data_IF_944174314320
#
_entry.id   IF_944174314320
#
_cell.length_a   1.000
_cell.length_b   1.000
_cell.length_c   1.000
_cell.angle_alpha   90.00
_cell.angle_beta   90.00
_cell.angle_gamma   90.00
#
_symmetry.space_group_name_H-M   'P 1'
#
loop_
_entity.id
_entity.type
_entity.pdbx_description
1 polymer ?
#
# COMPACT_ATOMS: atom_id res chain seq x y z
N UNK A 1 -1.02 -21.15 43.04
CA UNK A 1 -0.52 -19.46 43.50
C UNK A 1 -0.12 -19.11 41.82
N UNK A 2 -0.52 -18.02 41.77
CA UNK A 2 -0.89 -16.57 40.77
C UNK A 2 0.60 -15.76 40.92
N UNK A 3 1.32 -16.38 39.89
CA UNK A 3 2.95 -15.64 39.68
C UNK A 3 2.30 -14.03 39.11
N UNK A 4 2.65 -12.98 39.95
CA UNK A 4 2.87 -11.53 39.27
C UNK A 4 3.74 -11.16 38.94
N UNK A 5 3.33 -10.58 37.96
CA UNK A 5 4.74 -10.38 37.36
C UNK A 5 4.86 -8.37 37.85
N UNK A 6 5.68 -8.05 38.50
CA UNK A 6 5.99 -6.51 38.57
C UNK A 6 6.27 -6.06 37.20
N UNK A 7 5.19 -4.98 36.77
CA UNK A 7 6.13 -4.08 35.78
C UNK A 7 6.24 -2.67 36.70
N UNK A 8 7.61 -2.11 36.69
CA UNK A 8 7.89 -0.85 37.53
C UNK A 8 7.98 0.10 35.47
N UNK A 9 7.25 1.22 36.63
CA UNK A 9 6.89 2.16 35.41
C UNK A 9 8.46 3.33 35.07
N UNK A 10 8.75 3.24 34.02
CA UNK A 10 9.41 3.84 33.37
C UNK A 10 9.53 5.10 33.28
N UNK A 11 9.76 6.18 34.21
CA UNK A 11 9.71 7.36 33.94
C UNK A 11 10.35 8.06 33.05
N UNK A 12 9.23 8.44 32.38
CA UNK A 12 9.54 9.41 30.93
C UNK A 12 9.76 11.29 31.63
N UNK A 13 10.69 11.44 31.91
CA UNK A 13 11.29 12.96 32.02
C UNK A 13 11.34 12.97 31.16
N UNK A 14 9.83 14.24 30.92
CA UNK A 14 10.07 15.87 30.16
C UNK A 14 10.64 16.85 30.47
N UNK A 15 11.88 17.19 29.81
CA UNK A 15 12.55 18.31 30.02
C UNK A 15 12.36 18.93 29.26
N UNK A 16 11.20 20.48 29.79
CA UNK A 16 11.08 21.89 28.94
C UNK A 16 12.37 22.42 29.58
N UNK A 17 12.96 22.43 28.05
CA UNK A 17 13.94 24.04 28.36
C UNK A 17 13.84 24.75 26.67
N UNK A 18 13.23 25.84 26.90
CA UNK A 18 13.20 26.81 25.66
C UNK A 18 14.42 26.83 25.09
N UNK A 19 15.06 26.64 23.80
CA UNK A 19 15.94 27.41 23.17
C UNK A 19 15.29 28.86 22.13
N UNK A 20 16.12 30.08 21.86
CA UNK A 20 14.86 30.84 21.22
C UNK A 20 15.73 30.51 19.57
N UNK A 21 14.37 30.56 18.98
CA UNK A 21 14.36 30.13 17.68
C UNK A 21 15.53 31.58 17.03
N UNK A 22 16.39 30.44 16.11
CA UNK A 22 16.67 31.13 15.20
C UNK A 22 16.11 31.92 13.73
N UNK A 23 16.42 33.06 13.50
CA UNK A 23 15.19 33.56 12.29
C UNK A 23 15.58 33.13 11.03
N UNK A 24 15.10 32.33 10.57
CA UNK A 24 15.04 32.67 8.77
C UNK A 24 15.70 31.54 7.95
N UNK A 25 15.75 29.95 8.33
CA UNK A 25 15.83 29.90 7.00
C UNK A 25 14.47 29.06 6.07
N UNK A 26 14.19 30.04 5.14
CA UNK A 26 13.17 30.05 4.32
C UNK A 26 13.41 28.44 3.21
N UNK A 27 12.67 27.27 3.66
CA UNK A 27 12.96 26.02 2.99
C UNK A 27 12.30 26.39 1.64
N UNK A 28 13.25 26.80 0.68
CA UNK A 28 12.81 26.73 -0.42
C UNK A 28 11.77 25.68 -1.20
N UNK A 29 10.54 25.07 -0.69
CA UNK A 29 9.76 24.15 -1.12
C UNK A 29 9.30 24.24 -2.28
N UNK A 30 10.60 23.45 -3.31
CA UNK A 30 10.29 23.08 -4.53
C UNK A 30 9.05 22.30 -4.54
N UNK A 31 8.04 22.60 -5.69
CA UNK A 31 6.97 21.89 -6.27
C UNK A 31 6.86 20.12 -5.58
N UNK A 32 6.20 20.21 -4.92
CA UNK A 32 6.47 18.40 -4.94
C UNK A 32 5.62 18.00 -5.76
N UNK A 33 6.29 17.36 -6.62
CA UNK A 33 5.39 16.52 -8.44
C UNK A 33 5.28 15.68 -8.21
N UNK A 34 4.01 15.52 -8.09
CA UNK A 34 2.99 13.57 -8.46
C UNK A 34 4.04 12.54 -9.27
N UNK A 35 4.35 11.84 -9.29
CA UNK A 35 4.99 11.08 -10.43
C UNK A 35 3.88 10.08 -10.93
N UNK A 36 3.87 9.38 -12.55
CA UNK A 36 3.08 9.07 -13.34
C UNK A 36 4.23 7.08 -12.70
N UNK A 37 2.89 6.36 -13.09
CA UNK A 37 3.10 5.10 -13.16
C UNK A 37 4.61 4.30 -13.82
N UNK A 38 4.83 4.93 -14.33
CA UNK A 38 5.51 4.81 -15.53
C UNK A 38 7.13 5.52 -15.14
N UNK A 39 6.96 6.89 -14.83
CA UNK A 39 7.97 7.25 -13.78
C UNK A 39 8.45 6.83 -12.93
N UNK A 40 7.48 6.04 -12.03
CA UNK A 40 7.79 5.68 -10.62
C UNK A 40 8.22 3.99 -11.38
N UNK A 41 7.94 3.13 -12.11
CA UNK A 41 8.98 1.97 -12.55
C UNK A 41 10.30 2.22 -13.31
N UNK A 42 10.10 3.29 -13.81
CA UNK A 42 11.50 3.64 -14.76
C UNK A 42 12.47 3.97 -13.82
N UNK A 43 12.56 4.64 -12.60
CA UNK A 43 13.36 5.24 -11.56
C UNK A 43 13.59 4.15 -10.37
N UNK A 44 12.54 3.62 -9.88
CA UNK A 44 12.51 2.23 -8.79
C UNK A 44 13.53 1.35 -8.24
N UNK A 45 14.30 1.67 -7.66
CA UNK A 45 15.13 0.27 -7.52
C UNK A 45 14.57 -0.64 -7.62
N UNK A 46 15.55 -1.73 -8.11
CA UNK A 46 15.34 -3.16 -8.32
C UNK A 46 14.76 -4.27 -6.99
N UNK A 47 13.84 -4.76 -7.20
CA UNK A 47 12.69 -5.45 -6.30
C UNK A 47 11.74 -4.27 -5.55
N UNK A 48 11.50 -3.77 -6.16
CA UNK A 48 10.05 -2.58 -5.67
C UNK A 48 8.86 -2.56 -6.85
N UNK A 49 8.03 -2.60 -6.12
CA UNK A 49 6.63 -2.50 -7.11
C UNK A 49 5.77 -1.44 -6.82
N UNK A 50 4.95 -0.81 -7.66
CA UNK A 50 4.40 0.24 -7.76
C UNK A 50 2.65 -0.62 -7.46
N UNK A 51 2.00 -0.40 -6.52
CA UNK A 51 0.83 -0.81 -6.13
C UNK A 51 -0.18 -0.17 -5.31
N UNK A 52 -1.92 0.03 -6.00
CA UNK A 52 -2.07 1.17 -5.51
C UNK A 52 -2.20 2.27 -4.66
N UNK A 53 -1.39 3.08 -5.40
CA UNK A 53 -0.63 4.17 -5.02
C UNK A 53 0.57 4.59 -4.29
N UNK A 54 1.06 3.66 -3.79
CA UNK A 54 2.59 3.08 -2.96
C UNK A 54 3.25 2.36 -3.81
N UNK A 55 4.91 3.00 -3.59
CA UNK A 55 6.10 1.99 -3.66
C UNK A 55 6.07 1.31 -2.85
N UNK A 56 6.39 0.15 -3.08
CA UNK A 56 6.22 -1.02 -2.12
C UNK A 56 7.65 -2.12 -1.74
N UNK A 57 7.92 -2.61 -1.12
CA UNK A 57 9.13 -3.98 -0.93
C UNK A 57 8.68 -4.87 -0.02
N UNK A 58 8.98 -6.18 -0.16
CA UNK A 58 9.09 -7.19 0.94
C UNK A 58 11.02 -7.65 1.07
N UNK A 59 11.35 -7.17 2.05
CA UNK A 59 12.91 -7.74 2.50
C UNK A 59 12.63 -8.85 3.24
N UNK A 60 13.06 -10.00 2.96
CA UNK A 60 13.21 -11.10 3.74
C UNK A 60 14.61 -11.26 4.47
N UNK A 61 14.25 -10.86 6.05
CA UNK A 61 15.64 -11.42 6.84
C UNK A 61 15.88 -12.66 7.96
N UNK A 62 14.99 -13.58 7.53
CA UNK A 62 15.37 -14.93 7.84
C UNK A 62 14.36 -14.68 9.46
N UNK A 63 14.68 -14.10 9.98
CA UNK A 63 14.17 -13.90 11.71
C UNK A 63 13.68 -12.69 12.16
N UNK A 64 13.31 -12.38 13.31
CA UNK A 64 12.53 -11.12 13.78
C UNK A 64 13.46 -10.52 14.50
N UNK A 65 14.82 -10.85 14.92
CA UNK A 65 15.66 -9.95 15.28
C UNK A 65 16.41 -9.54 14.33
N UNK A 66 16.45 -10.07 13.18
CA UNK A 66 17.47 -9.35 11.87
C UNK A 66 16.33 -8.38 11.20
N UNK A 67 14.98 -8.79 11.43
CA UNK A 67 13.76 -8.11 11.00
C UNK A 67 13.85 -6.61 11.65
N UNK A 68 13.80 -6.91 13.17
CA UNK A 68 13.89 -5.82 14.13
C UNK A 68 15.12 -4.74 13.57
N UNK A 69 16.19 -5.37 13.49
CA UNK A 69 17.43 -4.28 13.20
C UNK A 69 17.16 -3.50 11.91
N UNK A 70 16.51 -4.10 10.82
CA UNK A 70 16.05 -3.37 9.41
C UNK A 70 15.17 -2.51 9.57
N UNK A 71 14.22 -2.34 11.16
CA UNK A 71 12.99 -1.73 10.87
C UNK A 71 13.44 -0.51 11.43
N UNK A 72 14.61 -0.70 12.95
CA UNK A 72 15.15 0.32 13.42
C UNK A 72 15.86 1.30 12.59
N UNK A 73 17.25 0.35 11.23
CA UNK A 73 17.77 1.21 10.52
C UNK A 73 17.40 2.07 9.37
N UNK A 74 15.93 1.73 8.94
CA UNK A 74 14.82 2.61 7.96
C UNK A 74 14.04 3.74 9.04
N UNK A 75 14.21 3.29 9.90
CA UNK A 75 13.20 4.37 10.58
C UNK A 75 14.81 5.79 11.12
N UNK A 76 16.05 5.18 11.60
CA UNK A 76 16.86 6.59 11.45
C UNK A 76 17.05 6.97 10.20
N UNK A 77 16.65 6.30 9.07
CA UNK A 77 17.03 7.07 7.45
C UNK A 77 15.62 7.68 7.14
N UNK A 78 14.59 7.37 7.72
CA UNK A 78 13.31 7.94 7.68
C UNK A 78 13.09 9.34 8.59
N UNK A 79 13.64 9.73 9.83
CA UNK A 79 14.10 11.07 10.45
C UNK A 79 14.54 11.78 9.60
N UNK A 80 16.08 11.37 9.17
CA UNK A 80 17.12 11.81 8.47
C UNK A 80 17.00 12.55 7.15
N UNK A 81 15.75 11.52 6.32
CA UNK A 81 14.90 12.49 5.38
C UNK A 81 13.60 13.22 5.79
N UNK A 82 13.01 13.29 6.74
CA UNK A 82 11.90 13.94 7.00
C UNK A 82 10.82 13.13 6.17
N UNK A 83 10.94 11.71 5.89
CA UNK A 83 10.00 10.97 4.88
C UNK A 83 9.48 9.50 5.07
N UNK A 84 8.20 9.27 6.16
CA UNK A 84 8.39 7.99 6.87
C UNK A 84 7.29 6.97 5.93
N UNK A 85 8.00 5.70 5.95
CA UNK A 85 7.58 5.04 5.32
C UNK A 85 5.95 4.05 6.12
N UNK A 86 5.70 3.38 5.78
CA UNK A 86 4.38 2.11 6.58
C UNK A 86 5.61 0.99 6.59
N UNK A 87 5.31 0.27 7.42
CA UNK A 87 6.60 -0.98 8.21
C UNK A 87 5.25 -1.66 8.69
N UNK A 88 5.19 -3.48 8.10
CA UNK A 88 4.76 -4.38 8.42
C UNK A 88 6.01 -5.29 8.80
N UNK A 89 6.29 -5.71 10.02
CA UNK A 89 7.27 -6.43 10.62
C UNK A 89 6.88 -7.60 10.65
N UNK A 90 7.56 -8.72 10.24
CA UNK A 90 6.99 -9.97 10.44
C UNK A 90 7.88 -11.33 11.25
N UNK A 91 7.71 -12.10 10.78
CA UNK A 91 8.83 -13.19 11.79
C UNK A 91 9.60 -13.44 10.52
N UNK A 92 9.94 -13.05 9.80
CA UNK A 92 10.81 -13.48 8.58
C UNK A 92 11.09 -12.25 7.94
N UNK A 93 10.60 -11.43 7.58
CA UNK A 93 10.49 -10.44 6.74
C UNK A 93 9.98 -9.14 7.35
N UNK A 94 10.48 -7.96 6.34
CA UNK A 94 9.73 -6.81 6.53
C UNK A 94 9.10 -6.35 5.13
N UNK A 95 7.90 -5.93 5.34
CA UNK A 95 7.60 -4.99 4.05
C UNK A 95 6.84 -3.87 4.19
N UNK A 96 7.69 -3.13 3.28
CA UNK A 96 8.01 -1.55 3.32
C UNK A 96 7.05 -0.78 2.16
N UNK A 97 6.57 0.39 2.71
CA UNK A 97 5.30 1.26 1.83
C UNK A 97 5.65 2.62 2.03
N UNK A 98 6.04 2.75 0.93
CA UNK A 98 5.58 4.47 1.07
C UNK A 98 5.30 5.09 -0.13
N UNK A 99 4.69 6.45 0.33
CA UNK A 99 3.54 7.37 -0.55
C UNK A 99 3.53 8.74 0.41
N UNK A 100 3.79 9.87 -0.46
CA UNK A 100 4.23 10.94 0.08
C UNK A 100 2.43 11.49 0.59
N UNK A 101 2.03 11.73 1.85
CA UNK A 101 0.92 11.83 2.02
C UNK A 101 0.27 12.91 2.02
N UNK A 102 0.99 13.96 1.95
CA UNK A 102 0.84 15.60 1.48
C UNK A 102 0.27 16.05 0.17
N UNK A 103 0.81 14.60 -0.75
CA UNK A 103 0.25 14.69 -2.21
C UNK A 103 -0.57 13.35 -2.85
N UNK A 104 -0.44 12.65 -1.09
CA UNK A 104 -1.60 11.38 -1.55
C UNK A 104 -1.08 10.63 -2.99
N UNK A 105 0.21 10.71 -2.92
CA UNK A 105 0.81 10.23 -4.11
C UNK A 105 2.69 9.71 -4.30
N UNK A 106 3.22 8.80 -4.98
CA UNK A 106 4.39 8.45 -4.79
C UNK A 106 5.18 10.16 -5.43
N UNK A 107 6.10 10.50 -5.21
CA UNK A 107 6.90 11.08 -5.38
C UNK A 107 8.36 11.36 -5.68
N UNK A 108 9.37 11.83 -5.60
CA UNK A 108 11.08 11.28 -5.46
C UNK A 108 11.30 11.66 -4.53
N UNK A 109 10.60 11.96 -3.50
CA UNK A 109 10.70 11.79 -2.21
C UNK A 109 11.10 9.90 -1.36
N UNK A 110 9.83 9.43 -2.49
CA UNK A 110 9.98 8.30 -2.04
C UNK A 110 10.80 7.41 -2.95
N UNK A 111 10.64 7.96 -3.94
CA UNK A 111 12.32 7.17 -4.99
C UNK A 111 13.12 7.19 -3.83
N UNK A 112 13.99 8.38 -3.51
CA UNK A 112 14.88 8.86 -2.55
C UNK A 112 14.87 7.48 -1.61
N UNK A 113 14.22 7.44 -0.42
CA UNK A 113 13.78 6.37 0.91
C UNK A 113 13.98 4.83 0.24
N UNK A 114 13.04 4.71 -0.51
CA UNK A 114 13.41 3.24 -1.53
C UNK A 114 14.79 3.12 -2.00
N UNK A 115 15.47 3.98 -2.29
CA UNK A 115 17.14 3.53 -2.84
C UNK A 115 17.72 3.64 -1.18
N UNK A 116 17.27 4.54 -0.49
CA UNK A 116 18.08 4.32 0.99
C UNK A 116 17.85 2.65 1.80
N UNK A 117 16.53 2.57 1.38
CA UNK A 117 16.56 1.04 2.34
C UNK A 117 16.73 -0.10 1.16
N UNK A 118 17.04 0.44 -0.11
CA UNK A 118 17.75 -1.48 -0.66
C UNK A 118 19.43 -0.97 -0.36
N UNK A 119 19.87 -0.11 -0.06
CA UNK A 119 21.47 0.33 0.60
C UNK A 119 21.35 -0.49 1.92
N UNK A 120 20.30 -0.19 2.65
CA UNK A 120 20.34 -0.62 3.80
C UNK A 120 19.90 -2.30 4.34
N UNK A 121 19.49 -3.05 3.47
CA UNK A 121 19.28 -4.13 2.90
C UNK A 121 20.47 -5.18 2.24
N UNK A 122 20.83 -4.02 0.96
CA UNK A 122 23.04 -4.31 0.79
C UNK A 122 23.38 -4.92 2.18
N UNK A 123 23.43 -4.07 2.98
CA UNK A 123 24.43 -3.41 4.17
C UNK A 123 24.37 -4.89 4.83
N UNK A 124 22.73 -5.33 4.70
CA UNK A 124 22.42 -6.43 5.69
C UNK A 124 22.42 -7.76 4.98
N UNK A 125 23.25 -7.92 3.93
CA UNK A 125 22.89 -9.35 3.45
C UNK A 125 21.65 -9.96 2.85
N UNK A 126 20.74 -9.11 2.58
CA UNK A 126 19.63 -9.48 2.23
C UNK A 126 19.01 -8.67 1.27
N UNK A 127 18.28 -8.53 0.02
CA UNK A 127 17.67 -7.53 -0.96
C UNK A 127 16.20 -7.68 -0.09
N UNK A 128 15.67 -6.62 -1.62
CA UNK A 128 14.35 -6.05 -1.46
C UNK A 128 13.83 -7.39 -3.07
N UNK A 129 12.62 -7.41 -2.67
CA UNK A 129 11.64 -8.38 -3.34
C UNK A 129 10.21 -8.06 -3.75
N UNK A 130 9.52 -8.00 -4.58
CA UNK A 130 8.24 -7.64 -4.99
C UNK A 130 7.70 -8.69 -5.17
N UNK A 131 8.44 -9.92 -5.10
CA UNK A 131 7.62 -11.33 -5.87
C UNK A 131 6.43 -12.00 -4.17
N UNK A 132 5.26 -11.97 -4.65
CA UNK A 132 4.27 -12.30 -4.24
C UNK A 132 3.43 -11.15 -3.46
N UNK A 133 3.93 -9.62 -3.06
CA UNK A 133 3.31 -8.65 -2.64
C UNK A 133 1.92 -8.71 -3.64
N UNK A 134 0.90 -7.72 -3.23
CA UNK A 134 -0.31 -7.56 -3.70
C UNK A 134 -1.19 -6.61 -2.71
N UNK A 135 -1.68 -5.97 -3.20
CA UNK A 135 -3.20 -4.80 -2.72
C UNK A 135 -4.37 -5.80 -3.16
N UNK A 136 -5.23 -5.12 -2.08
CA UNK A 136 -7.26 -5.84 -2.38
C UNK A 136 -7.59 -4.28 -2.35
N UNK A 137 -8.54 -3.92 -2.73
CA UNK A 137 -9.74 -2.94 -3.33
C UNK A 137 -11.16 -3.98 -2.96
N UNK A 138 -11.56 -3.60 -2.39
CA UNK A 138 -13.44 -3.59 -2.59
C UNK A 138 -13.90 -2.79 -3.35
N UNK A 139 -14.94 -3.28 -5.00
CA UNK A 139 -15.71 -2.77 -5.34
C UNK A 139 -17.15 -3.39 -5.05
N UNK A 140 -17.88 -2.41 -4.95
CA UNK A 140 -19.09 -2.47 -4.39
C UNK A 140 -19.73 -1.61 -5.94
N UNK A 141 -21.03 -2.94 -6.46
CA UNK A 141 -21.70 -1.71 -7.59
C UNK A 141 -22.85 -1.07 -7.11
N UNK A 142 -23.64 -0.40 -7.52
CA UNK A 142 -24.43 0.79 -6.84
C UNK A 142 -25.55 1.59 -7.34
N UNK A 143 -26.35 1.56 -7.19
CA UNK A 143 -27.10 2.89 -8.66
C UNK A 143 -27.54 3.71 -7.83
N UNK A 144 -26.91 4.14 -6.34
CA UNK A 144 -27.35 5.39 -5.76
C UNK A 144 -26.04 5.34 -4.50
N UNK A 145 -24.77 6.01 -5.06
CA UNK A 145 -23.36 5.74 -3.81
C UNK A 145 -23.86 7.06 -2.77
N UNK A 146 -24.05 7.79 -2.85
CA UNK A 146 -24.55 8.86 -1.72
C UNK A 146 -25.42 8.27 -0.70
N UNK A 147 -26.03 7.04 -1.15
CA UNK A 147 -27.03 6.41 -0.14
C UNK A 147 -26.23 5.20 0.63
N UNK A 148 -25.64 4.70 0.33
CA UNK A 148 -24.67 3.50 0.79
C UNK A 148 -23.14 4.29 1.29
N UNK A 149 -22.64 5.33 1.03
CA UNK A 149 -21.13 5.64 1.25
C UNK A 149 -21.24 5.93 2.67
N UNK A 150 -22.18 6.39 3.16
CA UNK A 150 -22.05 7.42 4.42
C UNK A 150 -22.10 5.96 5.65
N UNK A 151 -23.14 5.23 5.32
CA UNK A 151 -22.90 3.62 5.94
C UNK A 151 -21.61 2.77 6.01
N UNK A 152 -20.66 2.65 4.60
CA UNK A 152 -19.86 2.09 4.73
C UNK A 152 -18.67 2.96 5.55
N UNK A 153 -18.80 4.26 5.87
CA UNK A 153 -17.74 4.73 6.50
C UNK A 153 -18.07 4.53 7.43
N UNK A 154 -19.04 5.05 8.14
CA UNK A 154 -19.49 4.53 9.62
C UNK A 154 -18.91 3.12 10.10
N UNK A 155 -19.21 1.82 9.29
CA UNK A 155 -18.53 0.52 9.60
C UNK A 155 -17.12 0.58 9.63
N UNK A 156 -16.94 1.02 8.33
CA UNK A 156 -14.93 1.22 8.47
C UNK A 156 -14.27 1.81 9.39
N UNK A 157 -15.22 2.80 10.70
CA UNK A 157 -14.78 3.93 11.00
C UNK A 157 -13.86 4.95 10.42
N UNK A 158 -14.52 5.13 9.02
CA UNK A 158 -13.61 6.06 7.99
C UNK A 158 -13.66 7.23 7.35
N UNK A 159 -13.57 7.88 6.55
CA UNK A 159 -14.00 8.85 5.88
C UNK A 159 -14.41 8.55 4.35
N UNK A 160 -15.45 9.16 3.52
CA UNK A 160 -15.83 9.31 2.34
C UNK A 160 -14.72 9.75 1.65
N UNK A 161 -13.55 10.00 0.70
CA UNK A 161 -12.72 10.04 -0.12
C UNK A 161 -13.15 10.40 -1.54
N UNK A 162 -13.26 12.14 -2.02
CA UNK A 162 -14.09 12.55 -3.19
C UNK A 162 -15.43 11.98 -3.35
N UNK A 163 -16.05 11.41 -4.48
CA UNK A 163 -17.56 10.86 -4.95
C UNK A 163 -17.46 8.90 -4.36
N UNK A 164 -16.28 8.73 -4.97
CA UNK A 164 -17.10 6.98 -4.84
C UNK A 164 -15.72 6.04 -4.19
N UNK A 165 -15.09 6.68 -2.69
CA UNK A 165 -14.45 6.29 -2.30
C UNK A 165 -14.74 5.79 -0.71
N UNK A 166 -14.78 4.85 -0.04
CA UNK A 166 -14.42 4.83 1.84
C UNK A 166 -13.17 4.27 1.99
N UNK A 167 -12.37 5.17 2.80
CA UNK A 167 -11.23 4.60 3.74
C UNK A 167 -10.90 4.77 5.03
N UNK A 168 -11.00 3.92 5.54
CA UNK A 168 -10.67 3.93 6.96
C UNK A 168 -9.54 5.20 7.25
N UNK A 169 -9.27 5.68 8.66
CA UNK A 169 -9.03 6.30 9.10
C UNK A 169 -7.26 6.02 8.80
N UNK A 170 -7.31 4.75 9.93
CA UNK A 170 -5.84 4.15 10.20
C UNK A 170 -5.15 3.71 8.42
N UNK A 171 -5.58 3.33 7.44
CA UNK A 171 -5.21 3.03 6.05
C UNK A 171 -4.91 1.70 6.32
N UNK A 172 -5.41 0.50 7.47
CA UNK A 172 -5.21 -0.95 7.27
C UNK A 172 -6.24 -1.58 6.51
N UNK A 173 -7.14 -1.40 6.54
CA UNK A 173 -8.17 -1.67 6.13
C UNK A 173 -8.38 -1.96 4.37
N UNK A 174 -9.09 -2.85 3.46
CA UNK A 174 -9.23 -2.60 1.93
C UNK A 174 -10.06 -1.42 1.37
N UNK A 175 -9.40 -0.65 0.99
CA UNK A 175 -10.31 0.47 0.51
C UNK A 175 -11.83 -0.07 -0.50
N UNK A 176 -13.05 0.82 -0.04
CA UNK A 176 -14.21 0.40 -0.57
C UNK A 176 -13.71 1.35 -1.94
N UNK A 177 -14.54 1.14 -3.18
CA UNK A 177 -15.10 2.12 -3.93
C UNK A 177 -16.16 1.76 -4.35
N UNK A 178 -16.84 2.49 -4.93
CA UNK A 178 -17.95 2.43 -5.48
C UNK A 178 -17.98 2.45 -7.18
N UNK A 179 -18.60 1.54 -7.57
CA UNK A 179 -19.05 1.43 -9.32
C UNK A 179 -20.31 1.70 -9.48
N UNK A 180 -20.63 2.88 -10.10
CA UNK A 180 -22.23 3.18 -10.70
C UNK A 180 -22.35 1.90 -11.28
N UNK A 181 -23.85 1.78 -10.91
CA UNK A 181 -24.48 0.33 -11.81
C UNK A 181 -26.10 0.80 -12.09
N UNK A 182 -26.67 -0.17 -13.56
CA UNK A 182 -27.85 0.35 -13.54
C UNK A 182 -28.62 -0.44 -11.97
N UNK A 183 -30.40 0.18 -12.36
CA UNK A 183 -30.99 0.11 -11.53
C UNK A 183 -31.28 -1.44 -11.25
N UNK A 184 -31.10 -2.54 -12.25
CA UNK A 184 -31.42 -4.08 -12.54
C UNK A 184 -30.26 -4.19 -10.89
N UNK A 185 -30.80 -5.16 -10.21
CA UNK A 185 -29.85 -5.44 -9.55
C UNK A 185 -29.05 -6.74 -9.59
N UNK A 186 -27.49 -6.53 -9.86
CA UNK A 186 -26.67 -7.69 -10.51
C UNK A 186 -26.64 -8.94 -9.13
N UNK A 187 -26.22 -9.94 -9.90
CA UNK A 187 -26.34 -11.10 -9.18
C UNK A 187 -25.05 -10.91 -8.25
N UNK A 188 -23.87 -10.65 -8.60
CA UNK A 188 -23.16 -10.40 -7.72
C UNK A 188 -22.93 -8.68 -7.75
N UNK A 189 -22.81 -7.95 -6.66
CA UNK A 189 -22.57 -6.85 -6.48
C UNK A 189 -21.39 -6.27 -5.98
N UNK A 190 -20.42 -7.21 -5.32
CA UNK A 190 -19.04 -7.37 -4.86
C UNK A 190 -18.25 -7.97 -5.82
N UNK A 191 -17.28 -6.48 -6.30
CA UNK A 191 -16.03 -7.73 -6.81
C UNK A 191 -14.40 -7.24 -6.01
N UNK A 192 -13.46 -8.54 -6.11
CA UNK A 192 -12.52 -8.06 -5.22
C UNK A 192 -11.48 -7.63 -6.55
N UNK A 193 -10.88 -6.19 -6.14
CA UNK A 193 -9.89 -5.83 -7.15
C UNK A 193 -8.30 -6.54 -6.33
N UNK A 194 -7.75 -7.52 -7.12
CA UNK A 194 -6.52 -7.75 -6.72
C UNK A 194 -4.90 -6.94 -7.50
N UNK A 195 -4.48 -6.15 -6.78
CA UNK A 195 -3.61 -5.05 -7.33
C UNK A 195 -2.35 -5.95 -7.25
N UNK A 196 -2.13 -6.59 -8.45
CA UNK A 196 -0.57 -7.09 -8.83
C UNK A 196 0.52 -6.48 -9.82
N UNK A 197 1.93 -6.98 -9.11
CA UNK A 197 3.50 -6.51 -10.20
C UNK A 197 2.06 -6.87 -12.00
N UNK A 198 2.99 -6.44 -12.84
CA UNK A 198 2.68 -6.16 -14.21
C UNK A 198 3.00 -7.91 -14.52
N UNK A 199 4.13 -8.05 -14.47
CA UNK A 199 4.87 -9.41 -14.33
C UNK A 199 4.10 -10.60 -13.80
N UNK A 200 3.25 -10.02 -12.77
CA UNK A 200 2.53 -11.84 -12.01
C UNK A 200 0.92 -11.91 -12.92
N UNK A 201 0.74 -10.72 -13.38
CA UNK A 201 -0.60 -10.92 -14.40
C UNK A 201 -0.35 -12.48 -15.03
N UNK A 202 0.36 -12.48 -16.01
CA UNK A 202 -0.04 -13.72 -17.02
C UNK A 202 0.21 -15.24 -16.31
N UNK A 203 0.81 -15.60 -15.28
CA UNK A 203 1.15 -16.26 -14.35
C UNK A 203 0.18 -16.73 -13.21
N UNK A 204 -0.55 -15.52 -13.10
CA UNK A 204 -1.68 -15.57 -12.34
C UNK A 204 -3.27 -16.08 -12.70
N UNK A 205 -3.17 -15.41 -14.10
CA UNK A 205 -4.07 -16.07 -15.15
C UNK A 205 -4.30 -17.28 -15.39
N UNK A 206 -3.02 -17.84 -15.92
CA UNK A 206 -2.34 -19.11 -16.35
C UNK A 206 -3.06 -20.21 -14.91
N UNK A 207 -2.54 -19.75 -13.49
CA UNK A 207 -3.02 -20.58 -12.26
C UNK A 207 -4.34 -21.08 -12.27
N UNK A 208 -4.89 -19.85 -12.26
CA UNK A 208 -6.80 -19.47 -12.17
C UNK A 208 -7.48 -20.22 -13.07
N UNK A 209 -6.89 -20.04 -14.62
CA UNK A 209 -7.75 -20.91 -15.30
C UNK A 209 -7.21 -22.66 -15.47
N UNK A 210 -6.11 -23.18 -14.68
CA UNK A 210 -5.69 -24.68 -14.86
C UNK A 210 -6.23 -24.87 -13.42
N UNK A 211 -6.70 -24.16 -12.57
CA UNK A 211 -7.77 -24.41 -11.23
C UNK A 211 -9.29 -24.53 -11.29
N UNK A 212 -9.28 -24.45 -13.21
CA UNK A 212 -10.86 -24.65 -13.46
C UNK A 212 -11.09 -23.49 -13.46
N UNK A 213 -11.13 -22.04 -13.59
CA UNK A 213 -11.56 -20.59 -13.61
C UNK A 213 -11.39 -20.64 -14.79
N UNK A 214 -11.78 -19.24 -15.48
CA UNK A 214 -11.88 -18.42 -17.11
C UNK A 214 -11.69 -17.26 -16.92
N UNK A 215 -10.66 -17.10 -17.79
CA UNK A 215 -10.86 -15.48 -18.00
C UNK A 215 -12.24 -15.25 -18.72
N UNK A 216 -12.36 -14.08 -17.94
CA UNK A 216 -13.71 -13.66 -18.79
C UNK A 216 -13.95 -12.34 -19.88
N UNK A 217 -12.49 -11.61 -19.42
CA UNK A 217 -12.13 -10.49 -20.61
C UNK A 217 -11.08 -10.11 -20.32
N UNK A 218 -10.58 -9.28 -21.13
CA UNK A 218 -9.18 -8.89 -21.74
C UNK A 218 -9.31 -7.60 -22.04
N UNK A 219 -10.49 -6.88 -22.19
CA UNK A 219 -11.15 -6.35 -22.91
C UNK A 219 -9.94 -4.56 -22.48
N UNK A 220 -9.68 -4.64 -21.10
CA UNK A 220 -9.02 -3.56 -20.48
C UNK A 220 -7.89 -3.84 -20.01
N UNK A 221 -7.01 -4.59 -20.64
CA UNK A 221 -5.57 -4.83 -20.57
C UNK A 221 -5.29 -3.80 -20.96
N UNK A 222 -4.05 -3.57 -20.41
CA UNK A 222 -3.37 -3.89 -19.03
C UNK A 222 -3.60 -3.32 -17.74
N UNK A 223 -4.92 -2.09 -18.37
CA UNK A 223 -5.50 -1.71 -16.78
C UNK A 223 -5.96 -3.21 -15.59
N UNK A 224 -6.88 -3.87 -16.28
CA UNK A 224 -7.29 -4.81 -15.46
C UNK A 224 -7.68 -5.95 -16.30
N UNK A 225 -8.05 -7.22 -15.70
CA UNK A 225 -8.12 -8.80 -16.56
C UNK A 225 -9.64 -9.10 -15.35
N UNK A 226 -10.86 -9.11 -15.84
CA UNK A 226 -11.88 -9.96 -15.30
C UNK A 226 -11.21 -11.54 -15.81
N UNK A 227 -11.61 -11.88 -14.12
CA UNK A 227 -11.48 -13.56 -14.01
C UNK A 227 -12.89 -13.91 -13.11
N UNK A 228 -13.39 -15.01 -13.59
CA UNK A 228 -14.73 -15.75 -12.67
C UNK A 228 -14.22 -17.37 -12.21
N UNK A 229 -14.35 -17.70 -11.20
CA UNK A 229 -14.40 -19.07 -10.39
C UNK A 229 -15.56 -19.90 -11.79
N UNK A 230 -15.69 -21.22 -11.02
CA UNK A 230 -16.50 -22.51 -11.98
C UNK A 230 -17.55 -22.31 -11.40
N UNK A 231 -18.21 -21.20 -10.59
CA UNK A 231 -19.57 -21.00 -9.91
C UNK A 231 -19.82 -19.26 -10.29
N UNK A 232 -18.72 -19.02 -11.23
CA UNK A 232 -19.27 -17.53 -12.14
C UNK A 232 -19.06 -16.20 -11.30
N UNK A 233 -18.16 -16.13 -9.80
CA UNK A 233 -18.41 -14.88 -9.35
C UNK A 233 -16.80 -14.58 -9.69
N UNK A 234 -16.97 -13.22 -10.00
CA UNK A 234 -15.97 -12.21 -10.53
C UNK A 234 -14.79 -11.59 -9.66
N UNK A 235 -13.29 -11.68 -10.29
CA UNK A 235 -12.17 -10.72 -9.59
C UNK A 235 -11.76 -9.87 -10.24
N UNK A 236 -11.30 -8.72 -10.55
CA UNK A 236 -10.47 -8.59 -11.24
C UNK A 236 -8.68 -8.48 -10.73
N UNK A 237 -7.87 -8.76 -11.71
CA UNK A 237 -6.30 -8.74 -11.72
C UNK A 237 -6.15 -7.23 -12.05
N UNK A 238 -5.69 -6.32 -10.99
CA UNK A 238 -5.74 -4.87 -11.42
C UNK A 238 -3.66 -4.69 -11.41
N UNK A 239 -3.42 -3.52 -12.53
CA UNK A 239 -2.02 -3.10 -12.61
C UNK A 239 -2.33 -1.65 -12.56
N UNK A 240 -1.35 -0.98 -12.43
CA UNK A 240 -0.96 0.60 -12.17
C UNK A 240 -1.16 1.27 -14.14
N UNK A 241 -0.88 0.06 -14.73
CA UNK A 241 -0.97 0.35 -16.19
C UNK A 241 -2.37 1.01 -17.29
N UNK A 242 -2.46 2.08 -17.75
CA UNK A 242 -3.28 2.79 -18.18
C UNK A 242 -4.54 3.27 -17.36
N UNK A 243 -4.09 3.68 -16.45
CA UNK A 243 -4.74 4.54 -15.37
C UNK A 243 -3.97 5.85 -15.11
N UNK A 244 -4.79 6.95 -15.97
CA UNK A 244 -4.51 8.47 -15.84
C UNK A 244 -4.57 8.74 -14.88
#
# INVERSE_FOLDING_TARGET
>A
MPIRYAVSPVAVSVGSRGAPAEPGRVRQHGVVTKLTGQEIVAQAPAGWVYLLGGLQTRVRTGDFAAGLALVNAIGAVAEELDHHPDLDLRYGFVDVRTSSHDVGAVTGRDLRLALRISELATAAGVSCSAAGLARLELALDTPAVDRIAGFWAAVFAGERQGRDDVRDSAGVLPLIWFQESGAEEPRQRWHPDVWVDPAEVRPRIDAAVAAGGTLVTDEYAPSFWVLADPEGNKVCLCTWQERG
#
